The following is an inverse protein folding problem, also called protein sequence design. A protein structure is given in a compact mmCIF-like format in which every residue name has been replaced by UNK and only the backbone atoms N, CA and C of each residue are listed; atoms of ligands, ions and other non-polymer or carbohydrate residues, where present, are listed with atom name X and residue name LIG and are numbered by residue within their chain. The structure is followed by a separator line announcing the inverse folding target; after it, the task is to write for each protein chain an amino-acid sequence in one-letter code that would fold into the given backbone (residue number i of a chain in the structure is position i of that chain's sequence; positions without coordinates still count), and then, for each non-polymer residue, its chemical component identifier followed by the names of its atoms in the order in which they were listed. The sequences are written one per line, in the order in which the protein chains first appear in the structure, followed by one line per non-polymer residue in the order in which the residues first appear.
data_IF_970446797339
#
_entry.id   IF_970446797339
#
_cell.length_a   1.000
_cell.length_b   1.000
_cell.length_c   1.000
_cell.angle_alpha   90.00
_cell.angle_beta   90.00
_cell.angle_gamma   90.00
#
_symmetry.space_group_name_H-M   'P 1'
#
loop_
_entity.id
_entity.type
_entity.pdbx_description
1 polymer ?
#
# COMPACT_ATOMS: atom_id res chain seq x y z
N UNK A 1 -23.43 -3.85 -5.89
CA UNK A 1 -23.05 -3.87 -4.38
C UNK A 1 -24.38 -3.55 -4.05
N UNK A 2 -25.03 -4.13 -3.03
CA UNK A 2 -26.72 -3.67 -2.30
C UNK A 2 -25.89 -2.80 -1.23
N UNK A 3 -26.72 -1.89 -0.80
CA UNK A 3 -26.45 -0.58 0.53
C UNK A 3 -26.27 -1.75 1.52
N UNK A 4 -27.18 -2.66 1.78
CA UNK A 4 -26.97 -3.66 3.01
C UNK A 4 -25.75 -4.11 3.14
N UNK A 5 -25.27 -4.93 2.03
CA UNK A 5 -24.51 -5.63 2.09
C UNK A 5 -22.84 -5.37 1.74
N UNK A 6 -22.60 -3.86 1.29
CA UNK A 6 -21.30 -2.91 1.32
C UNK A 6 -21.54 -2.12 2.58
N UNK A 7 -22.69 -2.62 3.80
CA UNK A 7 -22.40 -2.15 4.83
C UNK A 7 -21.93 -2.95 5.78
N UNK A 8 -22.25 -4.69 5.72
CA UNK A 8 -22.02 -5.77 6.64
C UNK A 8 -20.42 -5.72 5.82
N UNK A 9 -20.09 -5.86 4.89
CA UNK A 9 -18.95 -5.71 4.33
C UNK A 9 -17.50 -4.97 4.91
N UNK A 10 -18.00 -3.56 4.61
CA UNK A 10 -17.27 -2.45 5.49
C UNK A 10 -17.00 -3.10 7.03
N UNK A 11 -18.00 -3.29 7.88
CA UNK A 11 -18.12 -3.84 9.27
C UNK A 11 -17.13 -4.93 9.55
N UNK A 12 -16.81 -5.42 8.66
CA UNK A 12 -16.09 -6.48 8.68
C UNK A 12 -14.68 -6.19 8.63
N UNK A 13 -14.33 -5.63 7.48
CA UNK A 13 -12.72 -4.89 7.22
C UNK A 13 -12.41 -3.92 8.54
N UNK A 14 -13.38 -3.29 9.05
CA UNK A 14 -13.39 -2.32 10.21
C UNK A 14 -12.98 -3.55 11.41
N UNK A 15 -14.08 -4.43 11.57
CA UNK A 15 -13.52 -5.53 12.93
C UNK A 15 -11.90 -6.02 12.64
N UNK A 16 -12.00 -6.62 11.20
CA UNK A 16 -10.73 -7.36 11.37
C UNK A 16 -9.23 -6.30 11.52
N UNK A 17 -9.36 -5.00 11.76
CA UNK A 17 -8.02 -3.77 11.83
C UNK A 17 -8.42 -4.10 13.80
N UNK A 18 -9.47 -4.08 13.95
CA UNK A 18 -10.05 -3.72 15.58
C UNK A 18 -9.40 -5.20 16.03
N UNK A 19 -10.27 -6.32 15.85
CA UNK A 19 -9.89 -7.33 16.45
C UNK A 19 -7.88 -8.01 16.48
N UNK A 20 -7.54 -7.82 15.24
CA UNK A 20 -6.64 -8.84 15.37
C UNK A 20 -5.00 -7.44 15.19
N UNK A 21 -5.27 -6.19 14.98
CA UNK A 21 -4.31 -5.38 15.16
C UNK A 21 -4.44 -4.29 16.62
N UNK A 22 -5.99 -4.03 17.16
CA UNK A 22 -6.23 -3.27 18.00
C UNK A 22 -5.84 -1.40 17.47
N UNK A 23 -5.81 -1.48 15.94
CA UNK A 23 -5.50 -0.05 15.46
C UNK A 23 -6.61 0.56 14.93
N UNK A 24 -6.79 2.06 15.64
CA UNK A 24 -7.82 2.98 14.97
C UNK A 24 -7.82 2.48 13.64
N UNK A 25 -9.54 3.10 13.07
CA UNK A 25 -9.68 3.16 12.07
C UNK A 25 -9.16 4.20 11.25
N UNK A 26 -8.48 5.74 11.51
CA UNK A 26 -8.21 6.52 10.90
C UNK A 26 -6.61 6.32 10.90
N UNK A 27 -6.38 4.89 10.57
CA UNK A 27 -4.72 4.95 10.50
C UNK A 27 -4.55 3.78 9.71
N UNK A 28 -3.42 4.17 8.56
CA UNK A 28 -3.48 2.88 7.87
C UNK A 28 -2.92 1.71 8.42
N UNK A 29 -3.18 0.27 7.94
CA UNK A 29 -2.14 -1.06 8.49
C UNK A 29 -1.27 -1.00 7.03
N UNK A 30 -0.86 -2.32 7.73
CA UNK A 30 0.05 -3.36 6.60
C UNK A 30 -0.76 -4.54 6.42
N UNK A 31 -1.21 -5.18 5.31
CA UNK A 31 -2.43 -6.08 4.97
C UNK A 31 -1.39 -7.09 5.35
N UNK A 32 0.14 -7.18 5.56
CA UNK A 32 0.61 -8.91 5.69
C UNK A 32 1.07 -8.99 7.15
N UNK A 33 1.00 -7.63 7.97
CA UNK A 33 1.11 -7.54 9.46
C UNK A 33 -0.01 -8.22 10.20
N UNK A 34 -1.35 -7.47 9.15
CA UNK A 34 -2.84 -8.06 9.34
C UNK A 34 -2.97 -9.73 9.59
N UNK A 35 -2.41 -10.20 8.27
CA UNK A 35 -2.19 -11.45 7.76
C UNK A 35 -1.70 -12.39 9.00
N UNK A 36 -0.17 -12.29 9.73
CA UNK A 36 0.21 -12.91 10.29
C UNK A 36 -0.53 -12.27 11.88
N UNK A 37 -0.68 -11.29 12.10
CA UNK A 37 -1.46 -11.56 13.03
C UNK A 37 -3.07 -12.17 13.61
N UNK A 38 -3.48 -12.72 12.03
CA UNK A 38 -4.50 -13.83 12.01
C UNK A 38 -4.21 -15.05 12.15
N UNK A 39 -2.78 -14.94 11.92
CA UNK A 39 -2.50 -16.70 11.70
C UNK A 39 -2.05 -17.09 10.52
N UNK A 40 -2.22 -16.20 9.45
CA UNK A 40 -1.81 -16.64 8.18
C UNK A 40 0.04 -16.15 8.04
N UNK A 41 0.86 -17.57 7.49
CA UNK A 41 2.02 -17.35 6.49
C UNK A 41 1.93 -16.72 5.52
N UNK A 42 2.44 -15.44 5.23
CA UNK A 42 2.52 -14.42 3.52
C UNK A 42 3.71 -14.90 3.10
N UNK A 43 3.61 -15.06 1.54
CA UNK A 43 4.73 -16.10 0.89
C UNK A 43 4.73 -15.05 -0.29
N UNK A 44 6.42 -14.62 -0.66
CA UNK A 44 6.35 -13.80 -1.37
C UNK A 44 6.88 -15.22 -3.35
N UNK A 45 6.27 -15.23 -3.83
CA UNK A 45 6.78 -16.35 -4.72
C UNK A 45 7.08 -15.98 -6.38
N UNK A 46 7.94 -16.11 -6.79
CA UNK A 46 8.86 -15.79 -8.43
C UNK A 46 7.60 -16.69 -9.55
N UNK A 47 6.01 -15.91 -9.40
CA UNK A 47 5.64 -16.83 -10.71
C UNK A 47 4.92 -15.65 -11.82
N UNK A 48 5.39 -15.82 -12.51
CA UNK A 48 4.63 -14.14 -13.59
C UNK A 48 3.14 -14.04 -13.66
N UNK A 49 3.12 -15.39 -14.13
CA UNK A 49 1.18 -15.54 -14.67
C UNK A 49 0.45 -15.69 -13.47
N UNK A 50 0.97 -15.30 -11.64
CA UNK A 50 0.02 -15.27 -10.65
C UNK A 50 -0.02 -14.37 -10.00
N UNK A 51 -1.02 -13.81 -9.59
CA UNK A 51 -1.25 -12.38 -8.63
C UNK A 51 -1.59 -12.55 -7.04
N UNK A 52 -1.96 -13.48 -6.75
CA UNK A 52 -2.33 -14.42 -5.26
C UNK A 52 -2.81 -15.29 -5.00
N UNK A 53 -3.03 -16.29 -4.12
CA UNK A 53 -3.69 -16.96 -3.63
C UNK A 53 -3.34 -17.27 -1.87
N UNK A 54 -4.87 -17.42 -1.22
CA UNK A 54 -5.19 -17.89 -0.34
C UNK A 54 -5.20 -19.43 -0.22
N UNK A 55 -4.66 -20.04 0.90
CA UNK A 55 -5.54 -21.66 1.35
C UNK A 55 -5.26 -21.99 2.80
N UNK A 56 -6.62 -22.01 2.48
CA UNK A 56 -7.33 -21.81 3.75
C UNK A 56 -7.11 -23.09 5.09
N UNK A 57 -6.46 -24.11 4.27
CA UNK A 57 -6.38 -25.42 4.78
C UNK A 57 -5.13 -25.06 5.20
N UNK A 58 -4.02 -24.37 4.86
CA UNK A 58 -2.14 -24.19 5.26
C UNK A 58 -2.25 -22.99 6.47
N UNK A 59 -3.24 -22.20 6.65
CA UNK A 59 -3.03 -20.85 6.78
C UNK A 59 -2.19 -20.24 6.26
N UNK A 60 -2.18 -19.76 4.72
CA UNK A 60 -1.15 -19.79 3.71
C UNK A 60 -1.57 -18.41 2.79
N UNK A 61 -1.12 -17.66 2.68
CA UNK A 61 -1.26 -16.11 1.60
C UNK A 61 -0.21 -16.38 0.51
N UNK A 62 -0.11 -17.04 -0.74
CA UNK A 62 0.84 -16.60 -1.39
C UNK A 62 0.66 -15.38 -2.41
N UNK A 63 1.49 -14.39 -3.04
CA UNK A 63 1.94 -12.99 -3.50
C UNK A 63 2.58 -13.51 -4.24
N UNK A 64 2.58 -12.89 -5.70
CA UNK A 64 3.35 -12.88 -6.26
C UNK A 64 4.33 -11.85 -6.46
N UNK A 65 5.68 -11.93 -6.49
CA UNK A 65 6.97 -11.26 -6.51
C UNK A 65 6.99 -10.17 -7.39
N UNK A 66 6.97 -10.36 -8.71
CA UNK A 66 6.74 -9.47 -9.94
C UNK A 66 5.71 -8.50 -10.12
N UNK A 67 4.72 -8.47 -8.93
CA UNK A 67 4.04 -7.40 -8.87
C UNK A 67 4.33 -6.12 -8.67
N UNK A 68 4.10 -4.80 -8.69
CA UNK A 68 4.27 -3.89 -8.05
C UNK A 68 3.60 -3.42 -6.51
N UNK A 69 4.54 -3.52 -5.37
CA UNK A 69 4.43 -3.36 -3.95
C UNK A 69 2.72 -2.42 -3.89
N UNK A 70 2.26 -2.34 -3.99
CA UNK A 70 1.05 -1.70 -4.02
C UNK A 70 -0.30 -2.59 -4.49
N UNK A 71 0.09 -3.44 -5.34
CA UNK A 71 -0.94 -4.41 -6.05
C UNK A 71 -0.34 -5.81 -5.25
N UNK A 72 0.94 -5.90 -4.90
CA UNK A 72 0.74 -7.13 -3.99
C UNK A 72 0.25 -7.01 -2.26
N UNK A 73 0.36 -5.80 -1.86
CA UNK A 73 -0.50 -5.26 -1.06
C UNK A 73 -2.25 -5.34 -0.57
N UNK A 74 -2.22 -4.88 -2.00
CA UNK A 74 -4.16 -5.25 -2.46
C UNK A 74 -4.23 -6.49 -2.44
N UNK A 75 -3.85 -7.39 -3.12
CA UNK A 75 -4.01 -8.98 -3.18
C UNK A 75 -4.00 -9.44 -1.80
N UNK A 76 -2.69 -9.11 -1.31
CA UNK A 76 -3.25 -9.86 0.81
C UNK A 76 -4.32 -9.22 1.33
N UNK A 77 -4.87 -8.29 1.17
CA UNK A 77 -6.26 -7.58 1.42
C UNK A 77 -7.12 -8.00 1.14
N UNK A 78 -7.27 -8.46 -0.60
CA UNK A 78 -8.32 -9.22 -1.11
C UNK A 78 -8.45 -10.61 -0.73
N UNK A 79 -7.38 -11.30 -0.50
CA UNK A 79 -7.35 -13.13 0.40
C UNK A 79 -7.63 -12.72 1.65
N UNK A 80 -7.48 -11.87 2.34
CA UNK A 80 -7.81 -11.76 3.76
C UNK A 80 -9.50 -11.19 3.83
N UNK A 81 -10.11 -10.61 2.80
CA UNK A 81 -11.16 -10.78 2.40
C UNK A 81 -12.42 -11.77 2.19
N UNK A 82 -11.64 -12.29 1.08
CA UNK A 82 -12.17 -14.13 1.03
C UNK A 82 -11.70 -14.77 2.55
N UNK A 83 -11.02 -14.75 3.28
CA UNK A 83 -11.45 -15.27 4.14
C UNK A 83 -12.28 -14.93 5.15
N UNK A 84 -12.24 -13.88 5.33
CA UNK A 84 -13.04 -12.95 6.41
C UNK A 84 -14.72 -13.42 6.45
N UNK A 85 -14.91 -12.93 4.86
CA UNK A 85 -16.12 -12.92 4.29
C UNK A 85 -16.91 -14.75 3.93
N UNK A 86 -15.72 -15.88 4.56
CA UNK A 86 -16.41 -17.20 4.65
C UNK A 86 -16.60 -17.31 2.65
N UNK A 87 -15.80 -16.75 1.83
CA UNK A 87 -16.12 -17.06 0.36
C UNK A 87 -15.06 -18.03 0.68
N UNK A 88 -15.31 -19.43 -0.70
CA UNK A 88 -14.80 -20.67 -0.82
C UNK A 88 -13.23 -20.47 -0.83
N UNK A 89 -12.42 -22.02 -0.98
CA UNK A 89 -11.22 -21.78 -1.33
C UNK A 89 -10.68 -21.56 -3.12
N UNK A 90 -10.22 -20.30 -3.54
CA UNK A 90 -9.71 -20.39 -4.87
C UNK A 90 -9.41 -21.89 -5.40
N UNK A 91 -8.96 -22.73 -4.73
CA UNK A 91 -8.32 -24.26 -5.11
C UNK A 91 -9.42 -24.51 -5.48
N UNK A 92 -10.88 -25.08 -4.47
CA UNK A 92 -12.01 -25.74 -4.99
C UNK A 92 -12.43 -25.15 -6.45
N UNK A 93 -12.38 -23.77 -6.43
CA UNK A 93 -13.05 -23.32 -7.80
C UNK A 93 -12.17 -23.42 -9.13
N UNK A 94 -11.24 -23.85 -9.51
CA UNK A 94 -10.39 -24.02 -10.50
C UNK A 94 -10.78 -25.06 -10.75
N UNK A 95 -11.78 -26.26 -9.94
CA UNK A 95 -11.70 -27.51 -10.72
C UNK A 95 -13.45 -27.74 -10.84
N UNK A 96 -14.56 -27.26 -10.67
CA UNK A 96 -15.84 -27.16 -11.06
C UNK A 96 -16.42 -26.29 -11.46
N UNK A 97 -16.04 -24.44 -10.80
CA UNK A 97 -16.91 -23.35 -11.54
C UNK A 97 -16.09 -22.05 -11.08
N UNK A 98 -15.56 -21.40 -12.54
CA UNK A 98 -14.68 -19.99 -11.44
C UNK A 98 -15.56 -19.26 -11.04
N UNK A 99 -14.36 -18.45 -10.02
CA UNK A 99 -15.26 -17.88 -9.31
C UNK A 99 -16.04 -17.05 -9.06
N UNK A 100 -17.23 -16.62 -8.28
CA UNK A 100 -18.17 -15.92 -8.25
C UNK A 100 -18.01 -14.61 -8.34
N UNK A 101 -18.03 -13.83 -9.38
CA UNK A 101 -18.55 -12.70 -10.10
C UNK A 101 -18.75 -11.63 -8.38
N UNK A 102 -20.12 -12.22 -7.76
CA UNK A 102 -20.12 -11.05 -6.36
C UNK A 102 -19.07 -11.36 -5.62
N UNK A 103 -18.40 -12.48 -4.96
CA UNK A 103 -17.62 -12.61 -3.82
C UNK A 103 -16.10 -12.13 -4.27
N UNK A 104 -15.97 -11.91 -5.48
CA UNK A 104 -14.70 -11.13 -6.17
C UNK A 104 -14.82 -9.97 -5.92
N UNK A 105 -16.11 -9.08 -6.10
CA UNK A 105 -16.71 -7.43 -6.24
C UNK A 105 -16.58 -7.15 -4.66
N UNK A 106 -17.22 -8.41 -3.62
CA UNK A 106 -17.16 -8.14 -2.23
C UNK A 106 -15.70 -8.01 -1.86
N UNK A 107 -14.61 -9.18 -2.48
CA UNK A 107 -12.86 -9.08 -1.66
C UNK A 107 -12.30 -7.47 -2.03
N UNK A 108 -12.59 -7.37 -3.55
CA UNK A 108 -12.30 -6.21 -3.52
C UNK A 108 -12.56 -4.76 -2.72
N UNK A 109 -13.91 -5.04 -2.63
CA UNK A 109 -14.36 -3.63 -1.86
C UNK A 109 -13.95 -3.77 -0.40
N UNK A 110 -13.80 -5.30 0.41
CA UNK A 110 -13.18 -5.40 1.47
C UNK A 110 -11.90 -5.06 1.69
N UNK A 111 -11.03 -5.60 0.79
CA UNK A 111 -9.13 -4.74 0.43
C UNK A 111 -9.51 -3.02 0.38
N UNK A 112 -10.22 -2.86 -0.67
CA UNK A 112 -10.29 -1.02 -0.23
C UNK A 112 -10.70 -0.38 1.21
N UNK A 113 -11.85 -0.98 1.29
CA UNK A 113 -11.73 -0.40 2.82
C UNK A 113 -10.88 -0.78 3.81
N UNK A 114 -10.33 -2.05 4.09
CA UNK A 114 -9.54 -2.58 5.11
C UNK A 114 -8.02 -1.48 4.86
N UNK A 115 -7.76 -1.42 3.51
CA UNK A 115 -6.53 -0.72 3.01
C UNK A 115 -6.62 0.97 3.58
N UNK A 116 -7.66 1.84 3.10
CA UNK A 116 -8.10 2.94 2.71
C UNK A 116 -9.40 3.13 3.61
N UNK A 117 -9.89 3.29 5.06
CA UNK A 117 -11.13 3.51 5.56
C UNK A 117 -11.58 4.84 5.08
N UNK A 118 -12.89 5.05 5.23
CA UNK A 118 -13.09 6.69 5.06
C UNK A 118 -12.61 7.40 6.41
N UNK A 119 -12.66 7.32 7.46
CA UNK A 119 -11.80 8.02 8.24
C UNK A 119 -10.51 7.85 8.16
N UNK A 120 -9.30 7.00 7.98
CA UNK A 120 -7.90 7.27 7.25
C UNK A 120 -7.81 8.16 6.13
N UNK A 121 -8.72 8.31 5.13
CA UNK A 121 -8.53 8.79 3.92
C UNK A 121 -8.63 10.41 4.15
N UNK A 122 -9.78 10.61 5.14
CA UNK A 122 -9.95 12.21 5.42
C UNK A 122 -8.95 12.07 6.42
N UNK A 123 -8.47 11.81 7.52
CA UNK A 123 -7.52 12.53 7.94
C UNK A 123 -6.25 12.60 7.35
N UNK A 124 -5.59 11.46 6.18
CA UNK A 124 -4.57 11.98 5.34
C UNK A 124 -4.81 13.17 4.59
N UNK A 125 -6.11 13.07 4.12
CA UNK A 125 -6.56 14.67 3.57
C UNK A 125 -6.70 15.85 4.18
N UNK A 126 -7.34 15.69 5.63
CA UNK A 126 -6.62 16.77 6.57
C UNK A 126 -5.21 17.12 6.50
N UNK A 127 -4.65 16.24 6.95
CA UNK A 127 -2.91 16.12 7.37
C UNK A 127 -1.94 16.56 5.99
N UNK A 128 -2.31 15.96 4.86
CA UNK A 128 -2.07 16.84 4.16
C UNK A 128 -2.09 18.06 3.47
N UNK A 129 -3.27 18.49 3.61
CA UNK A 129 -4.27 19.78 3.72
C UNK A 129 -4.31 20.02 2.28
N UNK A 130 -5.50 19.47 1.71
CA UNK A 130 -5.78 19.10 0.91
C UNK A 130 -7.57 18.72 0.51
N UNK A 131 -8.18 19.36 0.12
CA UNK A 131 -10.09 18.78 -0.31
C UNK A 131 -9.34 17.78 -1.15
N UNK A 132 -10.58 16.56 -0.82
CA UNK A 132 -10.53 15.34 -2.39
C UNK A 132 -10.84 16.20 -3.53
N UNK A 133 -11.66 17.13 -4.20
CA UNK A 133 -12.40 17.81 -5.11
C UNK A 133 -11.14 18.36 -5.83
N UNK A 134 -10.37 18.87 -4.37
CA UNK A 134 -8.65 19.65 -5.08
C UNK A 134 -7.09 18.69 -5.70
N UNK A 135 -7.34 17.90 -5.82
CA UNK A 135 -6.26 17.15 -5.65
C UNK A 135 -5.91 16.92 -7.18
N UNK A 136 -4.71 17.02 -7.41
CA UNK A 136 -3.58 16.89 -8.45
C UNK A 136 -3.52 15.56 -8.80
N UNK A 137 -3.15 15.28 -10.11
CA UNK A 137 -2.63 13.68 -10.23
C UNK A 137 -1.25 13.71 -9.28
N UNK A 138 -0.15 14.55 -9.09
CA UNK A 138 0.90 14.41 -8.13
C UNK A 138 -0.17 14.33 -6.75
N UNK A 139 -0.97 14.51 -6.46
CA UNK A 139 -1.65 14.55 -5.03
C UNK A 139 -2.12 13.28 -4.77
N UNK A 140 -3.08 12.82 -5.71
CA UNK A 140 -3.36 11.08 -5.92
C UNK A 140 -2.22 10.32 -5.83
N UNK A 141 -0.92 10.51 -6.25
CA UNK A 141 -0.23 9.60 -6.52
C UNK A 141 0.72 9.28 -5.22
N UNK A 142 0.88 10.82 -4.42
CA UNK A 142 1.44 10.81 -3.00
C UNK A 142 0.55 9.45 -2.08
N UNK A 143 -0.70 10.30 -2.07
CA UNK A 143 -1.47 9.74 -1.50
C UNK A 143 -1.63 8.08 -1.45
N UNK A 144 -1.64 7.93 -2.73
CA UNK A 144 -1.47 6.43 -2.71
C UNK A 144 -0.14 5.66 -2.44
N UNK A 145 0.75 5.93 -2.59
CA UNK A 145 2.18 5.80 -1.66
C UNK A 145 1.92 5.59 -0.38
N UNK A 146 1.09 6.92 0.55
CA UNK A 146 1.15 6.61 2.11
C UNK A 146 0.53 5.78 2.17
N UNK A 147 -0.96 5.45 1.42
CA UNK A 147 -1.71 3.89 1.79
C UNK A 147 -1.19 2.25 1.59
N UNK A 148 0.14 2.53 0.34
CA UNK A 148 0.77 1.43 0.07
C UNK A 148 -0.25 0.72 -1.22
N UNK A 149 -0.50 1.30 -1.97
CA UNK A 149 -1.54 0.89 -3.01
C UNK A 149 -0.97 1.48 -4.22
N UNK A 150 -1.44 0.90 -5.53
CA UNK A 150 -1.91 1.84 -6.62
C UNK A 150 -2.76 3.03 -6.78
N UNK A 151 -1.89 3.64 -7.66
CA UNK A 151 -2.88 4.94 -8.11
C UNK A 151 -4.00 4.97 -8.36
N UNK A 152 -3.85 3.90 -9.22
CA UNK A 152 -5.98 3.42 -9.91
C UNK A 152 -6.75 3.26 -8.29
N UNK A 153 -6.05 2.22 -7.17
CA UNK A 153 -6.97 1.75 -6.43
C UNK A 153 -7.07 2.95 -6.10
N UNK A 154 -6.33 3.65 -5.04
CA UNK A 154 -6.71 4.59 -4.31
C UNK A 154 -7.87 5.59 -5.44
N UNK A 155 -7.88 6.19 -6.25
CA UNK A 155 -8.09 7.00 -7.41
C UNK A 155 -9.75 6.03 -7.61
N UNK A 156 -9.75 5.22 -7.29
CA UNK A 156 -11.20 4.16 -7.90
C UNK A 156 -11.49 4.21 -6.37
N UNK A 157 -11.29 4.07 -5.33
CA UNK A 157 -11.66 4.05 -4.22
C UNK A 157 -12.10 5.34 -3.62
N UNK A 158 -11.45 6.43 -3.73
CA UNK A 158 -11.94 7.57 -3.21
C UNK A 158 -13.36 8.42 -4.18
N UNK A 159 -13.63 7.64 -5.71
CA UNK A 159 -14.55 7.71 -6.62
C UNK A 159 -15.59 7.11 -6.36
N UNK A 160 -15.37 5.87 -6.57
CA UNK A 160 -16.53 5.04 -6.26
C UNK A 160 -16.89 4.32 -5.32
N UNK A 161 -16.25 4.31 -4.09
CA UNK A 161 -16.71 3.95 -3.20
C UNK A 161 -16.58 4.64 -1.46
N UNK A 162 -16.06 5.63 -1.65
CA UNK A 162 -16.29 6.63 -0.80
C UNK A 162 -16.60 7.80 -1.17
N UNK A 163 -17.16 8.43 -2.72
CA UNK A 163 -17.39 9.28 -3.19
C UNK A 163 -17.33 10.42 -3.24
N UNK A 164 -16.00 10.71 -2.72
CA UNK A 164 -15.33 12.18 -2.11
C UNK A 164 -14.82 13.05 -3.62
N UNK A 165 -15.08 12.29 -4.78
CA UNK A 165 -14.87 13.29 -5.93
C UNK A 165 -16.13 12.57 -6.95
N UNK A 166 -16.40 14.05 -8.10
CA UNK A 166 -17.26 14.02 -9.11
C UNK A 166 -16.37 13.23 -9.96
N UNK A 167 -17.58 12.49 -10.67
CA UNK A 167 -16.83 12.29 -12.40
C UNK A 167 -15.98 13.02 -13.00
N UNK A 168 -16.63 13.68 -12.94
CA UNK A 168 -15.39 15.15 -13.90
C UNK A 168 -14.05 15.23 -13.17
N UNK A 169 -13.90 14.99 -12.01
CA UNK A 169 -12.53 14.82 -11.29
C UNK A 169 -11.94 13.48 -11.43
N UNK A 170 -12.60 12.37 -11.76
CA UNK A 170 -12.25 11.05 -11.73
C UNK A 170 -11.78 11.13 -13.26
N UNK A 171 -12.48 11.47 -14.33
CA UNK A 171 -12.14 12.00 -15.67
C UNK A 171 -10.87 12.29 -16.00
N UNK A 172 -10.44 13.35 -15.19
CA UNK A 172 -9.41 14.33 -15.31
C UNK A 172 -7.84 13.70 -14.73
N UNK A 173 -8.03 12.85 -13.57
CA UNK A 173 -7.42 11.96 -12.91
C UNK A 173 -6.73 11.32 -13.00
N UNK A 174 -7.56 10.34 -14.17
CA UNK A 174 -7.19 8.89 -14.53
C UNK A 174 -6.09 8.70 -15.80
N UNK A 175 -6.30 9.51 -16.64
CA UNK A 175 -5.19 9.77 -17.62
C UNK A 175 -3.97 10.60 -17.13
N UNK A 176 -3.02 9.00 -16.48
CA UNK A 176 -1.69 9.82 -15.98
C UNK A 176 -0.60 8.87 -16.65
N UNK A 177 0.54 9.13 -16.43
CA UNK A 177 1.96 8.70 -16.94
C UNK A 177 2.59 9.11 -15.68
N UNK A 178 2.81 7.55 -14.90
CA UNK A 178 3.72 7.61 -13.77
C UNK A 178 4.94 8.40 -13.64
N UNK A 179 5.62 8.03 -14.65
CA UNK A 179 7.08 8.47 -14.84
C UNK A 179 7.27 10.10 -15.23
N UNK A 180 6.18 10.97 -15.57
CA UNK A 180 5.95 11.96 -15.86
C UNK A 180 5.72 12.72 -14.32
N UNK A 181 5.21 11.72 -13.41
CA UNK A 181 4.59 12.74 -12.02
C UNK A 181 5.79 12.65 -11.08
N UNK A 182 6.43 11.34 -11.31
CA UNK A 182 7.48 11.29 -10.56
C UNK A 182 8.99 12.39 -11.18
N UNK A 183 8.74 12.96 -12.35
CA UNK A 183 9.50 13.94 -12.94
C UNK A 183 8.93 14.85 -12.58
N UNK A 184 7.87 15.24 -12.64
CA UNK A 184 7.56 16.97 -11.76
C UNK A 184 7.62 16.72 -10.00
N UNK A 185 7.99 16.00 -9.55
CA UNK A 185 7.86 15.49 -8.17
C UNK A 185 9.41 15.92 -7.42
N UNK A 186 10.41 15.28 -8.60
CA UNK A 186 11.81 15.22 -8.15
C UNK A 186 12.82 16.44 -9.15
N UNK A 187 11.93 17.22 -9.99
CA UNK A 187 12.74 17.71 -11.17
C UNK A 187 13.18 16.91 -11.94
N UNK A 188 13.43 15.80 -11.60
CA UNK A 188 14.54 14.94 -12.84
C UNK A 188 13.65 13.50 -12.88
N UNK A 189 14.12 12.91 -14.14
CA UNK A 189 13.53 11.49 -14.23
C UNK A 189 14.22 10.58 -13.36
N UNK A 190 13.26 9.88 -12.68
CA UNK A 190 13.25 8.82 -11.60
C UNK A 190 12.62 7.41 -12.64
N UNK A 191 13.10 6.27 -12.30
CA UNK A 191 12.52 4.94 -12.90
C UNK A 191 11.67 4.64 -11.92
N UNK A 192 11.99 4.06 -11.05
CA UNK A 192 11.19 3.47 -9.48
C UNK A 192 10.60 4.36 -8.61
N UNK A 193 10.16 4.10 -7.37
CA UNK A 193 9.01 4.42 -6.68
C UNK A 193 9.68 5.98 -6.23
N UNK A 194 8.70 6.68 -6.11
CA UNK A 194 9.08 8.21 -5.14
C UNK A 194 8.07 8.53 -4.27
N UNK A 195 8.78 8.85 -3.18
CA UNK A 195 7.92 9.00 -1.57
C UNK A 195 8.40 10.17 -1.09
N UNK A 196 6.65 11.12 -1.32
CA UNK A 196 7.07 12.18 -0.74
C UNK A 196 6.81 12.65 0.74
N UNK A 197 7.49 13.03 1.67
CA UNK A 197 7.45 12.89 3.19
C UNK A 197 7.51 14.05 3.41
N UNK A 198 7.10 14.49 4.96
CA UNK A 198 7.01 15.62 5.64
C UNK A 198 6.32 15.69 7.01
N UNK A 199 6.04 16.35 7.53
CA UNK A 199 5.56 16.88 8.95
C UNK A 199 3.89 15.86 8.63
N UNK A 200 3.05 15.76 7.54
CA UNK A 200 1.67 15.18 6.82
C UNK A 200 1.71 13.71 7.13
N UNK A 201 2.79 13.26 6.84
CA UNK A 201 3.02 11.29 6.83
C UNK A 201 3.45 11.37 8.49
N UNK A 202 2.10 10.68 9.01
CA UNK A 202 1.90 10.45 10.80
C UNK A 202 1.91 9.23 10.92
N UNK A 203 2.45 8.33 11.80
CA UNK A 203 1.93 7.25 12.23
C UNK A 203 2.08 5.76 11.12
N UNK A 204 2.56 5.81 10.40
CA UNK A 204 3.14 5.12 9.47
C UNK A 204 4.62 4.80 8.92
N UNK A 205 5.47 3.42 8.92
CA UNK A 205 6.74 3.83 7.91
C UNK A 205 6.52 3.67 6.65
N UNK A 206 7.46 3.99 6.20
CA UNK A 206 7.73 4.33 4.43
C UNK A 206 8.30 2.74 4.07
N UNK A 207 7.52 2.15 3.49
CA UNK A 207 8.14 0.87 2.89
C UNK A 207 8.48 0.83 1.53
N UNK A 208 9.60 0.48 1.55
CA UNK A 208 10.72 0.59 0.15
C UNK A 208 11.31 0.02 -0.60
N UNK A 209 11.26 -0.49 -1.86
CA UNK A 209 12.28 -1.49 -2.35
C UNK A 209 13.80 -0.54 -2.84
N UNK A 210 14.93 -1.49 -2.79
CA UNK A 210 16.04 -0.74 -3.20
C UNK A 210 15.78 -0.12 -4.54
N UNK A 211 16.32 0.90 -4.58
CA UNK A 211 16.35 2.04 -5.92
C UNK A 211 15.10 2.85 -5.87
N UNK A 212 14.05 2.16 -4.91
CA UNK A 212 13.21 3.25 -4.49
C UNK A 212 13.83 4.95 -3.73
N UNK A 213 12.99 6.66 -4.11
CA UNK A 213 13.59 7.31 -3.59
C UNK A 213 12.64 7.84 -2.65
N UNK A 214 13.26 8.87 -2.25
CA UNK A 214 12.43 9.55 -0.85
C UNK A 214 12.74 10.93 -0.80
N UNK A 215 12.16 11.75 -1.10
CA UNK A 215 11.97 13.41 -1.36
C UNK A 215 11.26 13.76 0.27
N UNK A 216 11.60 14.55 0.50
CA UNK A 216 11.51 15.75 1.37
C UNK A 216 11.77 17.41 1.21
N UNK A 217 11.10 18.59 1.47
CA UNK A 217 10.97 19.86 1.65
C UNK A 217 11.95 20.42 2.58
N UNK A 218 12.44 18.96 3.07
CA UNK A 218 13.31 20.06 4.58
C UNK A 218 14.22 18.75 4.76
N UNK A 219 15.78 19.30 4.93
CA UNK A 219 17.20 18.20 5.07
C UNK A 219 16.22 17.07 6.16
N UNK A 220 16.67 15.84 6.07
CA UNK A 220 16.49 14.52 6.75
C UNK A 220 17.69 14.09 7.43
N UNK A 221 17.92 13.89 8.50
CA UNK A 221 19.12 13.18 9.57
C UNK A 221 18.33 11.64 8.95
N UNK A 222 19.55 10.65 9.24
CA UNK A 222 19.00 9.23 8.82
C UNK A 222 20.16 8.88 9.73
N UNK A 223 19.36 7.62 10.90
CA UNK A 223 19.89 6.34 11.74
C UNK A 223 19.36 5.22 11.40
N UNK A 224 20.61 4.59 10.75
CA UNK A 224 21.01 3.68 10.29
C UNK A 224 21.60 3.51 8.68
N UNK A 225 22.57 3.08 9.06
CA UNK A 225 23.88 3.58 8.02
C UNK A 225 23.85 2.53 6.90
N UNK A 226 23.78 3.29 5.09
CA UNK A 226 23.61 2.88 4.10
C UNK A 226 21.98 2.18 3.89
N UNK A 227 20.93 2.23 4.72
CA UNK A 227 19.97 1.71 4.09
C UNK A 227 19.17 2.81 3.27
N UNK A 228 19.30 4.23 3.33
CA UNK A 228 19.21 5.04 2.41
C UNK A 228 20.28 6.20 2.37
N UNK A 229 20.56 7.07 1.30
CA UNK A 229 21.73 8.02 1.00
C UNK A 229 21.44 8.79 0.21
N UNK A 230 22.00 10.34 0.71
CA UNK A 230 21.17 11.28 0.14
C UNK A 230 22.33 11.60 -1.23
N UNK A 231 21.06 12.04 -2.01
CA UNK A 231 21.37 12.51 -3.51
C UNK A 231 21.33 13.75 -3.93
N UNK A 232 22.16 14.21 -4.79
CA UNK A 232 21.70 15.68 -5.39
C UNK A 232 20.38 15.86 -5.68
N UNK A 233 19.17 17.20 -5.31
CA UNK A 233 18.04 17.29 -6.35
C UNK A 233 18.32 18.77 -6.42
N UNK A 234 17.66 18.96 -7.36
CA UNK A 234 16.76 20.40 -8.08
C UNK A 234 15.63 20.74 -7.10
N UNK A 235 14.66 19.82 -6.82
CA UNK A 235 13.80 20.61 -5.85
C UNK A 235 13.77 19.75 -4.65
N UNK A 236 13.95 20.36 -3.48
CA UNK A 236 14.26 19.99 -2.13
C UNK A 236 15.41 18.74 -1.97
N UNK A 237 15.25 17.90 -0.77
CA UNK A 237 16.34 16.86 -0.48
C UNK A 237 15.81 15.73 -1.31
N UNK A 238 16.64 14.73 -1.80
CA UNK A 238 16.01 13.40 -2.79
C UNK A 238 17.16 11.95 -1.69
N UNK A 239 16.17 11.42 -1.41
CA UNK A 239 17.74 10.00 -1.14
C UNK A 239 16.94 9.08 -1.75
N UNK A 240 18.06 7.89 -1.59
CA UNK A 240 17.95 6.72 -2.48
C UNK A 240 18.07 5.71 -1.38
N UNK A 241 16.89 4.19 -1.68
CA UNK A 241 17.26 3.20 -1.03
C UNK A 241 18.23 2.09 -1.15
N UNK A 242 19.56 2.64 -0.65
CA UNK A 242 20.67 1.51 -0.92
C UNK A 242 20.72 0.12 -0.96
N UNK A 243 20.35 -0.11 0.93
CA UNK A 243 20.35 -1.36 0.97
C UNK A 243 18.90 -1.83 1.21
N UNK A 244 18.84 -3.06 1.66
CA UNK A 244 18.03 -3.60 2.93
C UNK A 244 18.36 -3.32 3.82
N UNK A 245 17.27 -3.60 4.79
CA UNK A 245 17.17 -2.61 6.57
C UNK A 245 15.87 -1.75 7.18
N UNK A 246 16.16 -1.13 8.10
CA UNK A 246 15.37 -0.54 8.35
C UNK A 246 16.11 0.52 9.12
N UNK A 247 15.20 1.99 8.79
CA UNK A 247 16.57 3.08 9.31
C UNK A 247 15.50 3.93 9.75
N UNK A 248 16.03 5.11 10.72
CA UNK A 248 15.21 6.25 10.98
C UNK A 248 15.50 7.45 9.84
N UNK A 249 14.31 7.89 9.52
CA UNK A 249 14.53 9.24 8.82
C UNK A 249 14.45 10.26 9.33
N UNK A 250 14.30 11.54 10.07
CA UNK A 250 14.00 12.27 10.52
C UNK A 250 14.44 14.07 10.32
N UNK A 251 13.55 14.91 10.95
CA UNK A 251 13.86 16.57 11.07
C UNK A 251 13.98 16.78 12.84
N UNK A 252 14.02 17.90 12.61
CA UNK A 252 13.31 19.10 13.94
C UNK A 252 12.08 18.28 14.24
N UNK A 253 10.69 18.87 13.46
CA UNK A 253 9.73 18.41 13.55
C UNK A 253 8.61 16.82 13.04
N UNK A 254 9.51 16.20 12.72
CA UNK A 254 8.95 14.68 12.07
C UNK A 254 10.28 13.73 11.71
N UNK A 255 9.51 12.64 12.00
CA UNK A 255 10.01 11.71 12.31
C UNK A 255 9.35 10.06 11.62
N UNK A 256 9.80 9.07 10.77
CA UNK A 256 9.20 8.45 10.61
C UNK A 256 10.70 6.75 10.30
N UNK A 257 10.28 5.50 10.52
CA UNK A 257 10.89 4.50 9.91
C UNK A 257 10.77 3.93 8.34
N UNK A 258 11.92 3.95 7.37
CA UNK A 258 11.98 3.60 6.42
C UNK A 258 12.50 1.99 6.94
N UNK A 259 11.71 1.72 5.89
CA UNK A 259 11.84 -0.32 5.88
C UNK A 259 11.97 -0.60 4.53
N UNK A 260 13.27 -0.97 3.71
CA UNK A 260 13.75 -1.14 2.77
C UNK A 260 14.37 -2.72 2.53
N UNK A 261 13.29 -3.29 1.51
CA UNK A 261 13.62 -4.28 0.95
C UNK A 261 14.02 -4.63 -0.38
N UNK A 262 14.42 -5.75 -1.04
CA UNK A 262 14.94 -6.08 -2.20
C UNK A 262 14.08 -5.74 -3.11
N UNK A 263 14.50 -5.32 -4.56
CA UNK A 263 13.41 -5.55 -5.36
C UNK A 263 12.75 -6.99 -5.53
N UNK A 264 11.56 -7.39 -5.80
CA UNK A 264 10.78 -8.54 -6.08
C UNK A 264 11.46 -9.78 -4.91
N UNK A 265 10.92 -9.30 -3.80
CA UNK A 265 11.11 -10.60 -2.32
C UNK A 265 10.85 -11.58 -2.59
N UNK A 266 11.68 -12.66 -2.47
CA UNK A 266 10.74 -14.11 -2.60
C UNK A 266 11.11 -14.38 -1.14
N UNK A 267 10.36 -15.44 -0.75
CA UNK A 267 10.47 -15.77 0.89
C UNK A 267 8.77 -15.05 1.90
N UNK A 268 9.61 -15.98 3.03
CA UNK A 268 8.50 -15.65 4.44
C UNK A 268 8.64 -14.16 4.54
N UNK A 269 7.10 -13.13 4.67
CA UNK A 269 7.20 -11.74 5.04
C UNK A 269 8.28 -11.20 6.23
N UNK A 270 8.15 -12.01 7.54
CA UNK A 270 8.78 -11.91 8.29
C UNK A 270 10.53 -11.71 8.13
N UNK A 271 10.87 -12.26 6.79
CA UNK A 271 12.28 -11.77 6.35
C UNK A 271 12.55 -10.84 5.40
N UNK A 272 11.35 -9.75 4.60
CA UNK A 272 11.41 -9.35 3.88
C UNK A 272 12.02 -7.89 4.07
N UNK A 273 12.66 -7.45 5.12
CA UNK A 273 13.39 -6.63 5.44
C UNK A 273 14.77 -6.64 6.46
N UNK A 274 14.93 -7.86 6.34
CA UNK A 274 16.38 -8.21 7.16
C UNK A 274 17.43 -7.67 6.03
N UNK A 275 18.54 -7.07 6.98
CA UNK A 275 19.97 -6.86 6.37
C UNK A 275 20.47 -8.08 5.80
N UNK A 276 20.95 -7.42 4.68
CA UNK A 276 21.72 -8.60 3.63
C UNK A 276 23.59 -9.18 4.75
N UNK A 277 23.45 -10.45 4.97
CA UNK A 277 24.11 -10.60 5.40
C UNK A 277 25.21 -10.93 4.60
N UNK A 278 26.62 -9.98 4.80
CA UNK A 278 27.65 -10.50 3.44
C UNK A 278 27.99 -11.78 3.72
N UNK A 279 28.31 -12.29 2.84
CA UNK A 279 28.59 -13.86 3.16
C UNK A 279 29.98 -13.44 2.48
#
# INVERSE_FOLDING_TARGET
MEKIRATQVTLSALKARKNFLGVAAHLPICPYSLAEAMGFDVRFINIPSFEGMYVANQNLILISAERPEGRKRFTCAHEIGHHVLKHGTVIDEIVENGSNKQEEVEADYFASILLMPPSAVNRALLQFGKAAQELSKQDVYVLSKYFGVSYQAFLTHIYSNLKLIPYRGYQYLRNVKLPEIREALCGQRLNNQVFLVGDWWVEKAIDMEVGDFLISKAELDIDGLHVVCSLPCENGFLYEATTTGIARVYSETWSSFVKVSRKKFTGLYQFKYEEEVDE
#
